data_IF_389328674403
#
_entry.id   IF_389328674403
#
_cell.length_a   1.000
_cell.length_b   1.000
_cell.length_c   1.000
_cell.angle_alpha   90.00
_cell.angle_beta   90.00
_cell.angle_gamma   90.00
#
_symmetry.space_group_name_H-M   'P 1'
#
loop_
_entity.id
_entity.type
_entity.pdbx_description
1 polymer ?
#
# COMPACT_ATOMS: atom_id res chain seq x y z
N UNK A 1 -5.89 -12.42 -4.44
CA UNK A 1 -6.87 -11.64 -4.76
C UNK A 1 -8.22 -12.88 -4.89
N UNK A 2 -9.36 -12.14 -3.94
CA UNK A 2 -9.97 -13.06 -3.98
C UNK A 2 -11.81 -12.11 -4.27
N UNK A 3 -12.50 -12.87 -5.62
CA UNK A 3 -13.53 -11.60 -5.91
C UNK A 3 -15.29 -12.92 -5.83
N UNK A 4 -16.02 -12.44 -5.09
CA UNK A 4 -17.12 -12.77 -5.04
C UNK A 4 -18.46 -12.31 -5.74
N UNK A 5 -18.53 -12.64 -6.87
CA UNK A 5 -20.12 -11.87 -7.64
C UNK A 5 -21.10 -12.38 -6.75
N UNK A 6 -21.96 -11.51 -6.74
CA UNK A 6 -23.65 -11.83 -6.29
C UNK A 6 -24.79 -11.27 -7.08
N UNK A 7 -25.43 -11.80 -8.25
CA UNK A 7 -26.07 -11.01 -9.14
C UNK A 7 -27.62 -10.87 -8.28
N UNK A 8 -28.41 -9.48 -8.49
CA UNK A 8 -29.10 -8.72 -7.76
C UNK A 8 -30.64 -9.21 -9.34
N UNK A 9 -31.69 -9.35 -8.34
CA UNK A 9 -33.23 -9.58 -9.54
C UNK A 9 -33.07 -8.23 -10.39
N UNK A 10 -32.63 -6.84 -10.18
CA UNK A 10 -32.48 -5.78 -11.12
C UNK A 10 -31.79 -5.96 -11.85
N UNK A 11 -30.82 -7.03 -12.36
CA UNK A 11 -29.74 -6.47 -13.08
C UNK A 11 -28.53 -6.27 -12.55
N UNK A 12 -28.59 -6.03 -11.53
CA UNK A 12 -27.42 -5.62 -11.13
C UNK A 12 -26.21 -6.31 -10.15
N UNK A 13 -25.02 -6.03 -10.06
CA UNK A 13 -23.81 -7.12 -9.82
C UNK A 13 -23.14 -6.63 -8.62
N UNK A 14 -23.43 -7.37 -7.48
CA UNK A 14 -22.41 -7.14 -6.11
C UNK A 14 -20.85 -7.68 -6.35
N UNK A 15 -20.14 -7.32 -6.54
CA UNK A 15 -18.78 -7.48 -6.26
C UNK A 15 -17.62 -7.44 -5.22
N UNK A 16 -18.19 -8.23 -3.95
CA UNK A 16 -17.23 -8.33 -2.89
C UNK A 16 -15.48 -8.97 -2.87
N UNK A 17 -14.65 -7.88 -2.60
CA UNK A 17 -13.14 -7.81 -3.31
C UNK A 17 -12.58 -7.94 -2.23
N UNK A 18 -11.29 -9.07 -2.19
CA UNK A 18 -10.37 -9.01 -0.85
C UNK A 18 -8.91 -9.52 -2.26
N UNK A 19 -8.38 -8.04 -1.34
CA UNK A 19 -7.31 -7.78 -2.30
C UNK A 19 -6.09 -7.97 -1.17
N UNK A 20 -5.11 -8.96 -1.01
CA UNK A 20 -3.98 -8.97 -0.17
C UNK A 20 -2.57 -8.56 -0.77
N UNK A 21 -2.30 -7.61 -0.34
CA UNK A 21 -0.68 -7.75 -0.75
C UNK A 21 0.51 -7.89 0.11
N UNK A 22 1.15 -8.79 -0.05
CA UNK A 22 2.08 -9.11 1.31
C UNK A 22 3.69 -8.65 0.47
N UNK A 23 4.31 -7.77 1.40
CA UNK A 23 5.80 -7.21 1.43
C UNK A 23 6.72 -7.95 2.46
N UNK A 24 7.80 -8.35 1.71
CA UNK A 24 8.50 -8.46 2.62
C UNK A 24 8.80 -7.24 4.01
N UNK A 25 8.79 -6.97 4.61
CA UNK A 25 9.00 -5.88 5.79
C UNK A 25 10.12 -6.35 6.14
N UNK A 26 10.75 -5.33 7.56
CA UNK A 26 12.19 -5.32 7.66
C UNK A 26 12.74 -6.91 8.52
N UNK A 27 14.10 -7.02 7.94
CA UNK A 27 14.47 -8.40 8.98
C UNK A 27 14.27 -7.58 10.14
N UNK A 28 13.88 -8.81 11.39
CA UNK A 28 14.44 -8.46 12.83
C UNK A 28 15.04 -9.61 12.93
N UNK A 29 16.74 -9.28 13.69
CA UNK A 29 17.03 -10.13 14.42
C UNK A 29 16.59 -10.20 15.67
N UNK A 30 16.10 -11.57 16.00
CA UNK A 30 16.08 -11.86 17.42
C UNK A 30 17.49 -13.21 17.42
N UNK A 31 17.39 -12.91 19.32
CA UNK A 31 18.29 -13.54 20.05
C UNK A 31 18.66 -15.02 19.37
N UNK A 32 17.54 -15.92 18.76
CA UNK A 32 17.43 -17.37 18.27
C UNK A 32 17.96 -17.29 16.48
N UNK A 33 17.81 -16.35 16.01
CA UNK A 33 17.89 -16.16 14.41
C UNK A 33 17.08 -14.55 13.26
N UNK A 34 17.64 -14.33 12.40
CA UNK A 34 16.67 -13.78 11.68
C UNK A 34 15.49 -14.22 11.11
N UNK A 35 14.62 -13.33 11.61
CA UNK A 35 13.29 -13.17 11.17
C UNK A 35 12.83 -11.89 10.08
N UNK A 36 12.00 -12.75 8.91
CA UNK A 36 11.94 -11.84 8.17
C UNK A 36 10.23 -11.44 8.54
N UNK A 37 10.02 -9.85 8.79
CA UNK A 37 8.81 -9.59 9.25
C UNK A 37 7.50 -9.31 7.94
N UNK A 38 6.99 -9.81 7.55
CA UNK A 38 5.57 -10.12 6.44
C UNK A 38 4.75 -8.28 6.47
N UNK A 39 5.15 -7.68 5.90
CA UNK A 39 4.27 -6.06 5.91
C UNK A 39 2.76 -6.81 5.17
N UNK A 40 1.78 -7.13 6.07
CA UNK A 40 0.55 -7.63 5.03
C UNK A 40 -0.11 -6.23 4.63
N UNK A 41 -1.04 -6.35 3.70
CA UNK A 41 -1.59 -5.29 3.77
C UNK A 41 -3.16 -6.10 2.46
N UNK A 42 -4.00 -5.62 3.71
CA UNK A 42 -5.48 -5.98 3.10
C UNK A 42 -6.46 -4.73 2.56
N UNK A 43 -7.20 -5.12 1.41
CA UNK A 43 -8.51 -4.82 1.35
C UNK A 43 -9.45 -5.16 1.03
N UNK A 44 -10.49 -4.85 1.52
CA UNK A 44 -11.95 -5.82 1.44
C UNK A 44 -12.86 -4.64 1.41
N UNK A 45 -13.68 -4.37 0.16
CA UNK A 45 -14.26 -3.30 -0.68
C UNK A 45 -15.66 -4.14 -1.10
N UNK A 46 -16.73 -3.57 -1.41
CA UNK A 46 -18.07 -4.18 -2.08
C UNK A 46 -18.47 -3.16 -2.77
N UNK A 47 -18.63 -3.46 -4.06
CA UNK A 47 -19.50 -2.88 -5.41
C UNK A 47 -20.54 -2.74 -5.77
N UNK A 48 -21.40 -2.09 -6.06
CA UNK A 48 -22.53 -2.35 -7.00
C UNK A 48 -22.62 -1.75 -8.44
N UNK A 49 -22.68 -2.82 -9.48
CA UNK A 49 -22.02 -1.98 -10.72
C UNK A 49 -23.81 -2.72 -11.63
N UNK A 50 -23.65 -2.13 -12.81
CA UNK A 50 -24.34 -2.58 -13.41
C UNK A 50 -23.93 -3.61 -14.60
N UNK A 51 -24.15 -4.51 -15.44
CA UNK A 51 -23.56 -5.46 -16.62
C UNK A 51 -22.63 -4.32 -17.69
N UNK A 52 -21.80 -4.38 -18.18
CA UNK A 52 -20.80 -3.84 -18.70
C UNK A 52 -20.28 -2.89 -18.09
N UNK A 53 -20.49 -2.23 -17.54
CA UNK A 53 -20.36 -0.67 -16.67
C UNK A 53 -18.75 -1.12 -15.88
N UNK A 54 -17.95 0.29 -16.62
CA UNK A 54 -16.82 -0.08 -15.67
C UNK A 54 -16.88 0.45 -14.64
N UNK A 55 -16.18 0.48 -13.11
CA UNK A 55 -16.17 1.24 -12.37
C UNK A 55 -14.74 1.46 -12.21
N UNK A 56 -14.30 2.28 -11.21
CA UNK A 56 -12.65 2.64 -10.91
C UNK A 56 -12.90 3.04 -9.33
N UNK A 57 -12.32 1.59 -8.59
CA UNK A 57 -12.48 1.70 -7.72
C UNK A 57 -11.15 2.45 -6.86
N UNK A 58 -11.20 3.63 -6.83
CA UNK A 58 -10.16 4.62 -6.15
C UNK A 58 -9.18 3.90 -5.18
N UNK A 59 -7.69 4.49 -5.29
CA UNK A 59 -6.72 3.63 -4.85
C UNK A 59 -6.52 3.73 -3.34
N UNK A 60 -5.56 3.17 -2.57
CA UNK A 60 -4.57 2.83 -1.66
C UNK A 60 -3.60 4.04 -2.14
N UNK A 61 -4.22 5.14 -1.35
CA UNK A 61 -2.98 6.42 -1.71
C UNK A 61 -1.75 6.45 -0.57
N UNK A 62 -0.89 5.36 -0.83
CA UNK A 62 0.30 5.62 0.44
C UNK A 62 1.45 6.13 0.00
N UNK A 63 1.71 7.36 1.02
CA UNK A 63 2.70 8.18 1.17
C UNK A 63 4.06 7.96 1.97
N UNK A 64 4.96 7.07 2.13
CA UNK A 64 5.85 7.30 2.87
C UNK A 64 6.78 8.35 3.11
N UNK A 65 7.21 8.74 3.77
CA UNK A 65 8.19 9.67 4.54
C UNK A 65 9.20 9.37 5.50
N UNK A 66 10.26 8.84 5.14
CA UNK A 66 11.43 8.25 6.42
C UNK A 66 12.70 9.44 6.22
N UNK A 67 12.68 10.30 7.58
CA UNK A 67 14.22 11.18 7.68
C UNK A 67 14.78 10.90 8.14
N UNK A 68 16.07 10.89 8.40
CA UNK A 68 17.20 9.77 8.78
C UNK A 68 18.16 11.66 8.91
N UNK A 69 18.50 11.90 10.27
CA UNK A 69 19.79 12.30 10.14
C UNK A 69 20.83 12.00 11.28
N UNK A 70 21.94 11.76 10.30
CA UNK A 70 23.24 11.44 11.14
C UNK A 70 24.02 12.53 11.15
N UNK A 71 24.69 12.64 12.53
CA UNK A 71 25.85 13.81 13.15
C UNK A 71 26.81 13.56 13.76
N UNK A 72 27.71 14.27 13.77
CA UNK A 72 28.94 14.11 14.62
C UNK A 72 28.36 15.12 15.87
N UNK A 73 28.41 13.88 16.99
CA UNK A 73 28.01 14.44 17.95
C UNK A 73 29.50 15.77 18.74
N UNK A 74 28.80 17.04 19.20
CA UNK A 74 29.63 18.35 19.11
C UNK A 74 29.49 18.99 17.82
N UNK A 75 30.00 18.79 16.63
CA UNK A 75 30.66 19.56 15.81
C UNK A 75 29.07 19.43 14.80
N UNK A 76 27.86 18.68 14.96
CA UNK A 76 26.66 18.98 14.38
C UNK A 76 26.11 19.70 14.48
N UNK A 77 26.15 20.69 15.71
CA UNK A 77 25.19 21.16 16.08
C UNK A 77 25.51 23.34 16.39
N UNK A 78 26.61 23.17 15.60
CA UNK A 78 27.33 24.43 15.50
C UNK A 78 26.70 25.27 14.50
N UNK A 79 26.38 26.16 14.76
CA UNK A 79 25.53 27.44 13.87
C UNK A 79 26.37 27.46 12.33
N UNK A 80 25.81 27.74 11.89
CA UNK A 80 26.56 28.14 9.91
C UNK A 80 27.36 26.73 9.85
N UNK A 81 28.21 26.36 10.32
CA UNK A 81 29.15 25.38 9.94
C UNK A 81 28.86 23.62 10.14
N UNK A 82 27.57 23.27 11.43
CA UNK A 82 27.20 21.62 11.67
C UNK A 82 26.58 21.03 10.69
N UNK A 83 26.09 21.89 9.28
CA UNK A 83 25.89 20.78 7.95
C UNK A 83 27.14 20.68 7.53
N UNK A 84 28.02 20.72 7.87
CA UNK A 84 29.16 19.93 7.26
C UNK A 84 29.42 18.93 7.58
N UNK A 85 29.07 18.57 9.14
CA UNK A 85 28.77 17.68 9.83
C UNK A 85 28.13 16.91 10.47
N UNK A 86 27.18 16.95 9.38
CA UNK A 86 25.71 16.26 9.62
C UNK A 86 25.56 15.62 8.02
N UNK A 87 24.70 14.49 8.08
CA UNK A 87 24.07 13.75 7.17
C UNK A 87 22.85 13.78 7.15
N UNK A 88 22.02 14.06 6.20
CA UNK A 88 20.31 14.06 6.42
C UNK A 88 20.30 13.18 5.13
N UNK A 89 19.45 12.08 5.42
CA UNK A 89 19.20 11.01 4.10
C UNK A 89 16.94 11.51 4.80
N UNK A 90 16.67 11.76 3.61
CA UNK A 90 15.38 12.14 2.91
C UNK A 90 15.10 11.05 1.86
N UNK A 91 14.09 9.85 2.62
CA UNK A 91 13.03 8.91 1.48
C UNK A 91 11.76 9.13 1.81
N UNK A 92 11.52 9.28 0.40
CA UNK A 92 9.74 9.88 -0.63
C UNK A 92 10.02 8.34 -0.87
N UNK A 93 9.22 7.20 -0.63
CA UNK A 93 8.40 6.46 -1.40
C UNK A 93 6.62 6.58 -1.52
N UNK A 94 6.27 6.91 -2.75
CA UNK A 94 4.77 6.71 -3.27
C UNK A 94 4.36 5.82 -4.14
N UNK A 95 3.28 4.96 -3.65
CA UNK A 95 2.65 3.85 -4.28
C UNK A 95 1.11 4.31 -4.55
N UNK A 96 0.66 4.56 -5.73
CA UNK A 96 -0.71 4.21 -6.36
C UNK A 96 -1.02 3.14 -7.16
N UNK A 97 -1.69 3.02 -6.48
CA UNK A 97 -2.63 1.76 -6.77
C UNK A 97 -4.63 1.75 -7.38
N UNK A 98 -4.80 1.97 -8.62
CA UNK A 98 -6.13 1.89 -9.19
C UNK A 98 -6.26 0.40 -9.39
N UNK A 99 -7.52 0.58 -9.75
CA UNK A 99 -8.16 -0.57 -9.67
C UNK A 99 -9.19 -0.61 -10.62
N UNK A 100 -9.72 -0.87 -11.93
CA UNK A 100 -10.73 -0.84 -12.57
C UNK A 100 -11.38 -2.64 -12.96
N UNK A 101 -12.49 -2.65 -12.66
CA UNK A 101 -13.64 -3.74 -13.05
C UNK A 101 -14.71 -3.32 -13.56
N UNK A 102 -15.12 -4.37 -14.56
CA UNK A 102 -16.02 -4.28 -15.67
C UNK A 102 -16.23 -5.93 -15.57
N UNK A 103 -17.94 -5.89 -14.67
CA UNK A 103 -18.43 -7.42 -14.65
C UNK A 103 -19.04 -7.32 -16.08
N UNK A 104 -19.04 -9.01 -16.65
CA UNK A 104 -19.52 -9.57 -17.64
C UNK A 104 -20.79 -10.58 -17.88
N UNK A 105 -21.96 -10.66 -17.61
CA UNK A 105 -23.02 -11.45 -17.40
C UNK A 105 -23.01 -12.28 -18.52
N UNK A 106 -22.73 -13.49 -18.04
CA UNK A 106 -22.80 -14.46 -19.22
C UNK A 106 -24.22 -15.33 -19.64
N UNK A 107 -25.50 -15.00 -20.17
CA UNK A 107 -26.26 -15.67 -20.35
C UNK A 107 -26.22 -17.36 -21.13
N UNK A 108 -26.67 -18.65 -20.36
CA UNK A 108 -26.12 -19.54 -21.33
C UNK A 108 -27.32 -19.84 -21.79
#
# INVERSE_FOLDING_TARGET
MEVTPKILPNGRITLTLQISQNMPGRSISRADGEALAIDKQEIKTQVTVKDGETIVLGGVFQRQSAQGADKVPGLGDIPLLGSLFKQSTKQHKRRELVIFITPTLIKA
#
